data_IF_731426005606
#
_entry.id   IF_731426005606
#
_cell.length_a   1.000
_cell.length_b   1.000
_cell.length_c   1.000
_cell.angle_alpha   90.00
_cell.angle_beta   90.00
_cell.angle_gamma   90.00
#
_symmetry.space_group_name_H-M   'P 1'
#
loop_
_entity.id
_entity.type
_entity.pdbx_description
1 polymer ?
#
# COMPACT_ATOMS: atom_id res chain seq x y z
N UNK A 1 33.37 46.12 -9.23
CA UNK A 1 33.10 47.09 -8.79
C UNK A 1 32.11 47.79 -7.78
N UNK A 2 32.98 47.39 -6.40
CA UNK A 2 31.71 47.61 -5.49
C UNK A 2 30.60 48.79 -5.78
N UNK A 3 30.17 48.94 -4.15
CA UNK A 3 30.73 48.89 -3.18
C UNK A 3 29.80 48.56 -1.56
N UNK A 4 30.46 47.86 -0.88
CA UNK A 4 29.84 47.05 0.53
C UNK A 4 29.26 48.41 1.27
N UNK A 5 27.96 48.51 2.47
CA UNK A 5 28.11 48.60 3.52
C UNK A 5 26.74 48.42 3.61
N UNK A 6 26.23 48.15 5.30
CA UNK A 6 27.20 48.46 6.44
C UNK A 6 26.23 47.46 7.74
N UNK A 7 26.95 46.80 8.31
CA UNK A 7 26.10 46.41 9.90
C UNK A 7 25.61 47.83 10.89
N UNK A 8 24.68 47.35 11.07
CA UNK A 8 23.86 48.17 12.28
C UNK A 8 23.62 47.17 13.43
N UNK A 9 23.93 47.22 14.58
CA UNK A 9 23.60 46.16 15.97
C UNK A 9 23.12 47.66 16.36
N UNK A 10 21.87 47.32 16.56
CA UNK A 10 21.34 47.77 18.19
C UNK A 10 21.19 46.93 19.69
N UNK A 11 21.13 47.98 20.48
CA UNK A 11 21.65 47.12 22.10
C UNK A 11 20.71 46.48 22.47
N UNK A 12 20.51 45.91 23.23
CA UNK A 12 19.31 45.65 24.49
C UNK A 12 19.15 46.62 25.21
N UNK A 13 18.18 46.64 25.86
CA UNK A 13 17.73 47.36 26.97
C UNK A 13 17.19 46.80 27.93
N UNK A 14 17.67 46.10 29.06
CA UNK A 14 16.93 45.68 30.33
C UNK A 14 15.83 46.01 30.87
N UNK A 15 14.76 45.86 31.22
CA UNK A 15 13.89 45.99 32.66
C UNK A 15 13.59 45.00 33.55
N UNK A 16 13.90 44.75 34.77
CA UNK A 16 13.53 44.40 35.33
C UNK A 16 11.81 44.34 36.17
N UNK A 17 11.24 43.47 36.71
CA UNK A 17 9.81 42.90 36.54
C UNK A 17 9.29 43.87 38.05
N UNK A 18 7.79 44.08 37.83
CA UNK A 18 7.23 44.63 39.03
C UNK A 18 5.87 43.81 39.26
N UNK A 19 6.00 43.43 40.74
CA UNK A 19 4.77 42.18 40.81
C UNK A 19 3.73 43.03 41.86
N UNK A 20 2.14 42.52 41.35
CA UNK A 20 1.07 43.16 42.32
C UNK A 20 0.28 42.30 42.34
N UNK A 21 0.42 41.56 43.60
CA UNK A 21 -0.59 40.10 43.93
C UNK A 21 -2.25 40.52 43.55
N UNK A 22 -2.81 39.37 43.63
CA UNK A 22 -4.25 39.67 44.06
C UNK A 22 -5.46 39.32 43.35
N UNK A 23 -5.92 38.19 42.77
CA UNK A 23 -7.51 38.36 42.91
C UNK A 23 -7.89 36.33 41.69
N UNK A 24 -8.50 36.38 42.81
CA UNK A 24 -8.55 34.68 42.90
C UNK A 24 -10.14 34.29 42.10
N UNK A 25 -10.04 33.84 41.05
CA UNK A 25 -10.84 33.01 39.99
C UNK A 25 -10.04 31.87 40.38
N UNK A 26 -11.43 30.92 40.52
CA UNK A 26 -10.91 29.73 40.09
C UNK A 26 -10.96 29.41 38.58
N UNK A 27 -9.87 29.17 38.16
CA UNK A 27 -9.63 28.52 36.88
C UNK A 27 -9.36 27.14 36.51
N UNK A 28 -11.15 26.68 36.38
CA UNK A 28 -10.70 25.27 35.70
C UNK A 28 -9.85 25.16 35.14
N UNK A 29 -8.61 24.14 35.37
CA UNK A 29 -7.86 24.01 34.19
C UNK A 29 -8.32 23.06 33.12
N UNK A 30 -8.74 23.93 31.97
CA UNK A 30 -8.36 23.26 31.10
C UNK A 30 -7.53 22.39 30.69
N UNK A 31 -7.68 21.10 30.11
CA UNK A 31 -6.73 20.35 30.22
C UNK A 31 -6.45 20.50 28.75
N UNK A 32 -4.68 20.22 27.48
CA UNK A 32 -4.40 20.33 26.68
C UNK A 32 -5.41 20.31 25.89
N UNK A 33 -6.34 21.15 24.87
CA UNK A 33 -7.17 21.11 24.00
C UNK A 33 -6.78 20.15 22.62
N UNK A 34 -7.54 18.79 22.73
CA UNK A 34 -6.90 17.81 21.36
C UNK A 34 -6.99 18.46 20.08
N UNK A 35 -6.07 18.28 19.28
CA UNK A 35 -6.07 19.11 18.39
C UNK A 35 -7.48 18.55 17.19
N UNK A 36 -7.63 17.34 17.50
CA UNK A 36 -8.92 17.02 16.52
C UNK A 36 -10.40 17.68 16.83
N UNK A 37 -10.63 18.01 18.11
CA UNK A 37 -11.58 19.28 18.68
C UNK A 37 -11.66 20.27 17.98
N UNK A 38 -10.39 20.83 18.02
CA UNK A 38 -10.04 22.31 17.34
C UNK A 38 -10.05 22.29 15.74
N UNK A 39 -9.63 20.99 15.11
CA UNK A 39 -9.78 20.59 13.67
C UNK A 39 -11.18 20.36 13.24
N UNK A 40 -11.85 19.50 13.97
CA UNK A 40 -12.93 19.20 13.62
C UNK A 40 -14.08 20.08 13.56
N UNK A 41 -13.82 21.31 14.07
CA UNK A 41 -15.04 22.30 14.42
C UNK A 41 -14.51 23.27 12.75
N UNK A 42 -13.73 23.39 12.22
CA UNK A 42 -13.14 23.76 11.21
C UNK A 42 -13.75 23.07 10.02
N UNK A 43 -13.81 21.73 9.57
CA UNK A 43 -13.84 20.75 8.73
C UNK A 43 -15.65 21.41 8.10
N UNK A 44 -15.75 22.02 7.22
CA UNK A 44 -16.89 22.00 6.38
C UNK A 44 -17.58 20.83 5.37
N UNK A 45 -18.69 20.35 6.23
CA UNK A 45 -19.18 19.30 5.14
C UNK A 45 -19.52 17.94 5.46
N UNK A 46 -18.76 17.67 7.05
CA UNK A 46 -18.43 16.22 7.37
C UNK A 46 -19.76 15.87 7.02
N UNK A 47 -19.94 14.98 6.60
CA UNK A 47 -21.06 14.13 6.45
C UNK A 47 -21.14 13.09 7.91
N UNK A 48 -22.36 12.82 8.33
CA UNK A 48 -22.51 11.74 9.56
C UNK A 48 -21.85 10.17 9.22
N UNK A 49 -20.86 10.22 10.38
CA UNK A 49 -20.04 8.80 10.29
C UNK A 49 -20.78 7.83 9.83
N UNK A 50 -20.00 6.42 9.05
CA UNK A 50 -21.08 5.43 8.63
C UNK A 50 -20.78 4.68 10.04
N UNK A 51 -22.55 4.10 10.09
CA UNK A 51 -22.57 3.19 11.04
C UNK A 51 -21.51 2.42 11.98
N UNK A 52 -20.82 2.87 13.36
CA UNK A 52 -19.66 2.03 13.99
C UNK A 52 -18.45 2.86 13.92
N UNK A 53 -18.16 3.75 13.30
CA UNK A 53 -17.29 4.35 12.84
C UNK A 53 -17.14 5.75 13.98
N UNK A 54 -16.04 6.42 14.71
CA UNK A 54 -15.66 7.26 14.93
C UNK A 54 -15.79 7.90 13.79
N UNK A 55 -15.96 9.76 14.12
CA UNK A 55 -15.77 10.61 13.31
C UNK A 55 -14.66 11.09 12.55
N UNK A 56 -13.73 10.74 13.54
CA UNK A 56 -11.84 10.81 13.25
C UNK A 56 -11.88 9.54 12.00
N UNK A 57 -12.13 8.06 12.48
CA UNK A 57 -11.66 7.02 11.27
C UNK A 57 -12.24 7.48 10.03
N UNK A 58 -14.16 7.82 10.21
CA UNK A 58 -14.63 7.97 9.06
C UNK A 58 -14.08 8.96 8.21
N UNK A 59 -13.05 9.98 8.87
CA UNK A 59 -12.25 11.15 7.77
C UNK A 59 -11.16 10.51 6.93
N UNK A 60 -10.09 10.30 8.17
CA UNK A 60 -8.63 9.71 7.71
C UNK A 60 -9.33 8.17 7.25
N UNK A 61 -9.69 7.18 7.55
CA UNK A 61 -9.74 5.70 7.09
C UNK A 61 -8.36 4.92 7.97
N UNK A 62 -7.99 5.64 9.32
CA UNK A 62 -6.92 5.19 10.22
C UNK A 62 -7.97 5.72 11.76
N UNK A 63 -6.95 4.85 12.82
CA UNK A 63 -7.45 4.90 13.87
C UNK A 63 -6.31 6.51 14.62
N UNK A 64 -7.04 6.89 15.62
CA UNK A 64 -5.74 8.57 15.81
C UNK A 64 -4.62 7.98 16.41
N UNK A 65 -4.35 6.54 17.00
CA UNK A 65 -3.34 5.92 17.28
C UNK A 65 -1.92 5.92 16.12
N UNK A 66 -2.71 5.44 14.88
CA UNK A 66 -2.38 5.09 13.45
C UNK A 66 -1.99 6.51 12.95
N UNK A 67 -2.68 7.39 13.25
CA UNK A 67 -2.64 8.78 12.69
C UNK A 67 -1.25 9.28 13.10
N UNK A 68 -1.07 9.10 14.85
CA UNK A 68 -0.09 10.01 15.58
C UNK A 68 1.41 9.51 14.99
N UNK A 69 1.30 7.95 15.00
CA UNK A 69 2.15 7.14 14.13
C UNK A 69 2.83 7.88 13.23
N UNK A 70 1.63 7.87 12.04
CA UNK A 70 2.24 8.62 11.29
C UNK A 70 2.76 10.18 10.87
N UNK A 71 2.31 11.04 11.73
CA UNK A 71 2.63 12.34 12.02
C UNK A 71 4.05 12.05 12.55
N UNK A 72 4.93 11.01 13.48
CA UNK A 72 5.86 11.13 13.91
C UNK A 72 6.82 10.51 13.41
N UNK A 73 5.87 10.15 12.68
CA UNK A 73 7.06 9.19 11.53
C UNK A 73 7.65 9.90 10.29
N UNK A 74 6.82 10.92 9.97
CA UNK A 74 7.28 12.29 9.03
C UNK A 74 7.41 13.76 9.35
N UNK A 75 7.71 13.84 10.58
CA UNK A 75 7.85 14.95 11.26
C UNK A 75 8.91 15.76 10.52
N UNK A 76 10.11 15.24 11.29
CA UNK A 76 11.25 15.72 10.62
C UNK A 76 11.41 16.44 9.26
N UNK A 77 10.99 15.43 8.07
CA UNK A 77 10.67 15.81 6.68
C UNK A 77 9.64 16.68 6.10
N UNK A 78 8.58 16.41 7.09
CA UNK A 78 7.63 17.89 6.46
C UNK A 78 7.69 19.35 6.95
N UNK A 79 8.74 19.58 8.48
CA UNK A 79 8.72 20.59 9.02
C UNK A 79 10.42 21.25 8.47
N UNK A 80 11.17 20.10 7.93
CA UNK A 80 12.31 20.82 7.62
C UNK A 80 12.23 21.22 6.32
N UNK A 81 11.70 21.95 5.29
CA UNK A 81 11.19 22.26 4.52
C UNK A 81 10.77 23.70 4.45
N UNK A 82 11.34 25.09 4.49
CA UNK A 82 11.07 26.46 4.77
C UNK A 82 9.48 26.47 4.72
N UNK A 83 8.82 26.05 3.94
CA UNK A 83 7.65 26.50 3.56
C UNK A 83 6.44 26.71 4.09
N UNK A 84 6.31 27.82 4.84
CA UNK A 84 4.85 27.87 5.67
C UNK A 84 3.74 27.69 5.18
N UNK A 85 2.92 26.86 4.97
CA UNK A 85 1.48 26.68 4.58
C UNK A 85 0.67 27.44 5.47
N UNK A 86 -0.24 28.09 5.06
CA UNK A 86 -1.39 28.56 5.75
C UNK A 86 -2.82 28.22 5.10
N UNK A 87 -3.61 28.53 6.28
CA UNK A 87 -5.06 28.72 6.22
C UNK A 87 -5.65 29.78 5.57
N UNK A 88 -6.73 29.59 4.64
CA UNK A 88 -7.06 30.94 4.14
C UNK A 88 -7.58 31.80 5.25
N UNK A 89 -7.30 32.01 6.15
CA UNK A 89 -7.48 33.55 7.61
C UNK A 89 -5.98 33.67 8.05
N UNK A 90 -4.83 32.86 6.76
CA UNK A 90 -3.78 33.48 7.26
C UNK A 90 -3.03 32.49 8.66
N UNK A 91 -3.52 32.13 9.29
CA UNK A 91 -3.23 30.88 10.26
C UNK A 91 -2.31 29.90 9.78
N UNK A 92 -1.21 29.35 10.80
CA UNK A 92 -0.23 28.13 9.91
C UNK A 92 -0.57 27.12 10.03
N UNK A 93 -0.61 26.40 9.22
CA UNK A 93 -1.20 24.84 9.12
C UNK A 93 0.28 24.10 9.62
N UNK A 94 -0.02 23.31 10.98
CA UNK A 94 0.41 22.83 12.07
C UNK A 94 0.90 21.24 11.08
N UNK A 95 1.27 20.18 11.68
CA UNK A 95 2.11 19.00 10.99
C UNK A 95 1.14 18.58 11.39
N UNK A 96 0.12 18.34 11.93
CA UNK A 96 -1.48 17.19 12.07
C UNK A 96 -2.26 17.43 10.77
N UNK A 97 -2.00 19.69 10.68
CA UNK A 97 -3.09 19.82 9.71
C UNK A 97 -2.92 19.10 8.54
N UNK A 98 -1.34 19.97 8.25
CA UNK A 98 -0.52 18.95 6.87
C UNK A 98 -0.96 17.69 6.56
N UNK A 99 -0.88 16.58 7.65
CA UNK A 99 -0.94 15.21 7.28
C UNK A 99 -2.43 15.23 7.32
N UNK A 100 -3.06 15.94 8.27
CA UNK A 100 -4.52 15.22 7.72
C UNK A 100 -5.36 15.63 6.60
N UNK A 101 -4.47 16.92 5.93
CA UNK A 101 -5.10 17.15 4.62
C UNK A 101 -4.32 15.96 3.18
N UNK A 102 -3.37 15.40 3.43
CA UNK A 102 -2.82 14.19 2.83
C UNK A 102 -3.18 13.06 3.05
N UNK A 103 -3.94 13.10 4.63
CA UNK A 103 -4.45 11.36 4.49
C UNK A 103 -5.59 11.85 3.54
N UNK A 104 -6.30 13.25 4.01
CA UNK A 104 -7.68 12.95 3.10
C UNK A 104 -7.71 13.19 2.12
N UNK A 105 -6.62 13.20 1.69
CA UNK A 105 -6.59 13.67 -0.26
C UNK A 105 -6.50 12.18 -0.50
N UNK A 106 -5.33 11.39 0.03
CA UNK A 106 -5.27 9.66 -0.38
C UNK A 106 -6.66 9.07 -0.13
N UNK A 107 -7.05 9.24 1.35
CA UNK A 107 -8.00 8.32 1.35
C UNK A 107 -9.92 8.69 0.96
N UNK A 108 -9.71 9.39 0.45
CA UNK A 108 -10.87 10.02 -0.12
C UNK A 108 -10.90 9.77 -1.71
N UNK A 109 -9.91 10.43 -2.49
CA UNK A 109 -9.62 10.50 -4.19
C UNK A 109 -10.29 11.78 -4.27
N UNK A 110 -10.75 12.69 -3.82
CA UNK A 110 -11.76 14.23 -4.02
C UNK A 110 -10.59 14.82 -4.25
N UNK A 111 -11.54 15.87 -5.62
CA UNK A 111 -10.49 16.72 -5.83
C UNK A 111 -9.48 17.23 -4.93
N UNK A 112 -8.77 18.46 -5.62
CA UNK A 112 -7.96 19.05 -4.80
C UNK A 112 -8.52 20.64 -3.93
N UNK A 113 -10.15 20.80 -4.80
CA UNK A 113 -10.54 22.18 -5.22
C UNK A 113 -11.50 21.56 -3.49
N UNK A 114 -11.88 20.28 -3.54
CA UNK A 114 -13.04 19.90 -2.53
C UNK A 114 -12.03 20.20 -1.37
N UNK A 115 -11.30 18.87 -1.47
CA UNK A 115 -10.64 19.23 -0.11
C UNK A 115 -10.08 21.02 0.34
N UNK A 116 -9.40 21.22 -0.30
CA UNK A 116 -9.31 22.56 0.09
C UNK A 116 -10.69 23.83 0.67
N UNK A 117 -11.46 23.53 0.04
CA UNK A 117 -12.90 23.91 0.81
C UNK A 117 -13.20 23.55 2.03
N UNK A 118 -13.44 22.40 2.11
CA UNK A 118 -13.34 21.69 3.35
C UNK A 118 -12.57 21.73 4.37
N UNK A 119 -11.54 21.78 4.03
CA UNK A 119 -10.53 21.82 4.98
C UNK A 119 -9.90 23.88 5.49
N UNK A 120 -10.37 24.29 4.42
CA UNK A 120 -10.12 25.57 4.43
C UNK A 120 -8.82 26.77 4.02
N UNK A 121 -8.50 25.41 3.34
CA UNK A 121 -6.76 25.84 2.31
C UNK A 121 -7.09 26.16 0.74
N UNK A 122 -5.99 26.43 -0.05
CA UNK A 122 -5.73 26.77 -1.45
C UNK A 122 -5.28 25.44 -1.51
N UNK A 123 -5.83 25.27 -2.95
CA UNK A 123 -6.00 24.20 -3.78
C UNK A 123 -4.32 23.43 -3.91
N UNK A 124 -3.51 24.96 -4.57
CA UNK A 124 -2.61 24.41 -4.06
C UNK A 124 -1.54 24.44 -3.23
N UNK A 125 -2.10 24.30 -1.98
CA UNK A 125 -1.60 24.03 -0.50
C UNK A 125 -1.92 22.34 -0.40
N UNK A 126 -3.11 22.66 -0.96
CA UNK A 126 -3.27 21.05 -0.85
C UNK A 126 -2.30 19.53 -1.35
N UNK A 127 -1.88 20.55 -3.10
CA UNK A 127 -1.56 19.83 -3.79
C UNK A 127 0.36 19.55 -3.29
N UNK A 128 0.47 21.01 -2.42
CA UNK A 128 2.32 20.84 -2.09
C UNK A 128 2.17 19.81 -0.83
N UNK A 129 1.51 20.31 0.05
CA UNK A 129 1.34 18.91 1.42
C UNK A 129 1.49 17.91 0.78
N UNK A 130 0.04 17.22 0.06
CA UNK A 130 0.41 15.89 -0.02
C UNK A 130 1.14 15.55 -1.13
N UNK A 131 2.07 16.70 -1.69
CA UNK A 131 3.19 15.96 -2.76
C UNK A 131 4.41 16.15 -1.44
N UNK A 132 4.56 16.51 -0.48
CA UNK A 132 5.57 16.82 0.57
C UNK A 132 4.91 15.35 1.90
N UNK A 133 4.22 14.89 1.90
CA UNK A 133 3.61 13.79 2.48
C UNK A 133 4.17 13.00 1.76
N UNK A 134 3.97 12.51 0.81
CA UNK A 134 4.48 11.60 0.00
C UNK A 134 6.15 11.17 -0.39
N UNK A 135 7.19 12.98 -0.18
CA UNK A 135 8.24 12.03 -0.04
C UNK A 135 8.29 12.04 1.14
N UNK A 136 8.06 12.74 2.51
CA UNK A 136 8.42 12.29 3.69
C UNK A 136 8.00 10.75 3.90
N UNK A 137 6.90 9.97 2.96
CA UNK A 137 6.54 8.82 3.55
C UNK A 137 7.73 7.60 2.59
N UNK A 138 8.09 7.99 1.70
CA UNK A 138 8.88 7.25 1.01
C UNK A 138 10.38 7.67 1.57
N UNK A 139 10.89 8.33 1.94
CA UNK A 139 11.91 8.30 2.58
C UNK A 139 11.95 7.78 4.10
N UNK A 140 10.81 7.65 5.07
CA UNK A 140 10.42 7.12 6.10
C UNK A 140 10.13 5.83 6.38
N UNK A 141 9.32 5.68 5.73
CA UNK A 141 8.47 4.12 5.61
C UNK A 141 8.72 3.46 4.78
N UNK A 142 9.21 3.16 4.58
CA UNK A 142 10.17 1.80 3.29
C UNK A 142 10.43 0.83 4.18
N UNK A 143 10.93 0.79 5.25
CA UNK A 143 11.23 -0.38 6.29
C UNK A 143 9.44 -0.75 6.51
N UNK A 144 8.18 -0.64 6.34
CA UNK A 144 7.04 -1.07 6.30
C UNK A 144 6.20 -2.30 5.26
N UNK A 145 7.46 -1.80 4.18
CA UNK A 145 7.27 -2.45 2.66
C UNK A 145 9.08 -3.68 2.33
N UNK A 146 8.56 -4.51 3.24
CA UNK A 146 9.96 -5.65 3.33
C UNK A 146 9.66 -6.59 2.83
N UNK A 147 10.47 -7.88 2.18
CA UNK A 147 10.79 -9.09 2.67
C UNK A 147 11.17 -9.48 4.09
N UNK A 148 10.34 -10.65 4.66
CA UNK A 148 10.95 -11.15 5.47
C UNK A 148 12.73 -11.18 6.15
N UNK A 149 12.80 -10.60 6.97
CA UNK A 149 14.19 -10.49 7.05
C UNK A 149 14.58 -11.99 7.91
N UNK A 150 13.78 -12.35 8.86
CA UNK A 150 14.02 -13.55 9.87
C UNK A 150 13.49 -14.86 9.58
N UNK A 151 14.07 -16.26 9.84
CA UNK A 151 13.94 -17.25 9.58
C UNK A 151 12.08 -17.41 10.24
N UNK A 152 12.05 -16.98 11.94
CA UNK A 152 10.78 -16.65 12.56
C UNK A 152 10.12 -16.19 11.84
N UNK A 153 9.67 -15.17 11.24
CA UNK A 153 8.84 -14.36 10.43
C UNK A 153 8.62 -14.93 9.03
N UNK A 154 9.19 -15.52 8.44
CA UNK A 154 9.48 -16.40 7.34
C UNK A 154 8.48 -17.77 7.79
N UNK A 155 8.87 -18.36 8.93
CA UNK A 155 8.54 -19.69 9.54
C UNK A 155 6.63 -19.40 9.70
N UNK A 156 6.72 -18.32 10.63
CA UNK A 156 4.98 -17.84 10.43
C UNK A 156 4.34 -17.94 9.04
N UNK A 157 4.93 -17.19 8.27
CA UNK A 157 4.00 -16.86 6.99
C UNK A 157 4.03 -18.17 6.51
N UNK A 158 4.73 -19.31 6.57
CA UNK A 158 4.49 -20.53 5.99
C UNK A 158 3.59 -20.79 6.40
N UNK A 159 3.85 -21.05 7.89
CA UNK A 159 2.52 -21.93 8.73
C UNK A 159 1.27 -21.29 8.76
N UNK A 160 1.14 -20.09 8.08
CA UNK A 160 -0.14 -19.56 8.34
C UNK A 160 -0.85 -19.77 6.81
N UNK A 161 0.29 -19.99 5.49
CA UNK A 161 -0.58 -20.50 4.64
C UNK A 161 -0.65 -21.82 4.23
N UNK A 162 -0.05 -22.89 5.04
CA UNK A 162 -0.50 -24.09 5.26
C UNK A 162 -1.28 -24.45 5.97
N UNK A 163 -1.81 -23.55 6.66
CA UNK A 163 -3.15 -23.60 7.95
C UNK A 163 -4.46 -23.16 7.57
N UNK A 164 -4.16 -22.28 5.96
CA UNK A 164 -4.95 -21.56 5.43
C UNK A 164 -6.23 -22.74 3.93
N UNK A 165 -4.80 -23.40 3.67
CA UNK A 165 -5.12 -24.13 2.11
C UNK A 165 -4.28 -25.75 2.01
N UNK A 166 -3.69 -25.47 3.06
CA UNK A 166 -2.29 -26.82 3.00
C UNK A 166 -1.07 -26.53 2.22
N UNK A 167 -0.74 -26.09 1.66
CA UNK A 167 0.48 -25.63 0.79
C UNK A 167 1.63 -24.86 2.16
N UNK A 168 2.48 -26.34 1.86
CA UNK A 168 3.65 -26.37 2.93
C UNK A 168 4.62 -25.71 1.81
N UNK A 169 5.15 -24.61 3.21
CA UNK A 169 6.56 -23.94 2.46
C UNK A 169 6.24 -22.81 1.58
N UNK A 170 4.88 -22.33 1.39
CA UNK A 170 4.64 -21.19 0.71
C UNK A 170 5.21 -19.67 1.24
N UNK A 171 5.70 -18.95 0.66
CA UNK A 171 6.29 -17.92 1.19
C UNK A 171 5.53 -16.30 0.58
N UNK A 172 4.63 -16.55 -0.35
CA UNK A 172 3.45 -15.57 -0.60
C UNK A 172 2.74 -15.74 -1.91
N UNK A 173 1.83 -15.08 -2.25
CA UNK A 173 1.18 -14.74 -3.33
C UNK A 173 1.38 -13.54 -4.14
N UNK A 174 1.65 -13.67 -5.37
CA UNK A 174 1.46 -12.53 -6.52
C UNK A 174 0.13 -12.27 -7.18
N UNK A 175 0.04 -11.20 -7.03
CA UNK A 175 -0.91 -10.82 -8.50
C UNK A 175 -0.86 -9.56 -8.40
N UNK A 176 -1.68 -9.08 -9.66
CA UNK A 176 -1.33 -7.28 -10.71
C UNK A 176 -2.84 -6.88 -10.19
N UNK A 177 -2.64 -5.46 -10.55
CA UNK A 177 -3.84 -5.05 -10.38
C UNK A 177 -3.82 -3.46 -11.69
N UNK A 178 -4.88 -2.91 -11.96
CA UNK A 178 -4.88 -1.85 -12.96
C UNK A 178 -5.15 -0.62 -12.14
N UNK A 179 -4.26 0.79 -12.26
CA UNK A 179 -4.26 2.16 -11.55
C UNK A 179 -4.96 2.51 -12.97
N UNK A 180 -5.94 3.08 -12.92
CA UNK A 180 -6.99 4.16 -14.12
C UNK A 180 -6.46 5.02 -14.12
N UNK A 181 -6.13 5.63 -15.27
CA UNK A 181 -6.06 7.14 -15.81
C UNK A 181 -6.90 7.97 -17.32
N UNK A 182 -6.68 8.65 -16.73
CA UNK A 182 -7.47 9.82 -17.99
C UNK A 182 -6.05 10.54 -18.66
N UNK A 183 -5.84 10.18 -19.68
CA UNK A 183 -4.66 11.22 -20.33
C UNK A 183 -5.05 11.47 -20.88
N UNK A 184 -4.74 13.12 -21.36
CA UNK A 184 -5.01 14.49 -22.63
C UNK A 184 -4.67 13.32 -23.65
N UNK A 185 -5.83 13.68 -24.67
CA UNK A 185 -5.57 12.86 -26.23
C UNK A 185 -4.61 13.79 -27.00
N UNK A 186 -3.97 14.89 -26.12
CA UNK A 186 -2.73 15.40 -27.08
C UNK A 186 -1.73 14.76 -26.63
N UNK A 187 -1.36 13.37 -25.69
CA UNK A 187 -0.10 12.81 -25.16
C UNK A 187 0.03 12.00 -26.11
N UNK A 188 1.74 12.01 -26.88
CA UNK A 188 1.85 11.11 -27.79
C UNK A 188 2.19 10.14 -27.53
N UNK A 189 2.34 9.77 -25.70
CA UNK A 189 2.71 8.18 -25.10
C UNK A 189 1.26 7.58 -24.79
N UNK A 190 0.24 8.23 -25.12
CA UNK A 190 -0.91 7.39 -24.75
C UNK A 190 -1.37 5.83 -24.87
N UNK A 191 -1.39 6.00 -26.14
CA UNK A 191 -1.18 4.34 -26.67
C UNK A 191 -0.61 3.77 -26.21
N UNK A 192 0.43 3.97 -25.36
CA UNK A 192 1.58 3.09 -24.63
C UNK A 192 1.02 2.92 -23.54
N UNK A 193 -0.34 3.04 -23.02
CA UNK A 193 -0.98 2.96 -21.47
C UNK A 193 -2.16 2.57 -21.69
N UNK A 194 -2.20 2.24 -22.97
CA UNK A 194 -3.95 1.63 -23.38
C UNK A 194 -3.70 -0.36 -22.28
N UNK A 195 -4.56 -0.25 -21.53
CA UNK A 195 -4.63 -1.86 -21.41
C UNK A 195 -5.60 -2.95 -22.23
N UNK A 196 -5.56 -4.06 -22.14
CA UNK A 196 -6.52 -4.77 -23.29
C UNK A 196 -7.78 -3.82 -23.62
N UNK A 197 -8.56 -3.85 -22.41
CA UNK A 197 -9.74 -2.97 -22.52
C UNK A 197 -10.01 -1.80 -22.70
N UNK A 198 -8.73 -0.99 -23.69
CA UNK A 198 -8.13 0.20 -24.26
C UNK A 198 -8.66 1.15 -23.30
N UNK A 199 -8.18 1.04 -21.73
CA UNK A 199 -8.55 2.00 -20.80
C UNK A 199 -6.84 2.52 -20.42
N UNK A 200 -6.88 3.97 -19.94
CA UNK A 200 -5.33 4.59 -19.99
C UNK A 200 -5.25 3.41 -18.81
N UNK A 201 -4.05 2.73 -17.97
CA UNK A 201 -3.72 2.46 -16.42
C UNK A 201 -2.15 2.15 -16.40
N UNK A 202 -2.33 1.96 -14.97
CA UNK A 202 -0.76 1.68 -14.47
C UNK A 202 -0.83 0.75 -14.11
N UNK A 203 -0.12 -0.47 -14.33
CA UNK A 203 0.27 -1.59 -13.45
C UNK A 203 0.72 -2.05 -12.11
N UNK A 204 0.32 -2.27 -11.28
CA UNK A 204 0.75 -2.23 -9.72
C UNK A 204 0.76 -3.92 -9.46
N UNK A 205 1.67 -4.40 -9.42
CA UNK A 205 1.93 -6.14 -8.99
C UNK A 205 2.45 -6.12 -7.50
N UNK A 206 2.00 -7.40 -7.17
CA UNK A 206 2.12 -7.25 -5.68
C UNK A 206 2.54 -8.60 -5.18
N UNK A 207 3.85 -9.04 -4.08
CA UNK A 207 3.59 -10.10 -3.63
C UNK A 207 2.97 -9.80 -2.29
N UNK A 208 2.00 -10.87 -1.72
CA UNK A 208 1.35 -10.42 -0.61
C UNK A 208 1.69 -11.20 0.39
N UNK A 209 2.04 -11.24 1.92
CA UNK A 209 1.69 -12.24 2.92
C UNK A 209 0.08 -13.03 3.48
N UNK A 210 0.03 -13.88 4.36
CA UNK A 210 -1.42 -14.39 4.62
C UNK A 210 -2.56 -13.37 5.18
N UNK A 211 -1.38 -11.96 6.02
CA UNK A 211 -2.13 -11.15 7.04
C UNK A 211 -2.47 -9.95 5.80
N UNK A 212 -1.88 -10.45 4.72
CA UNK A 212 -2.58 -9.44 3.56
C UNK A 212 -1.66 -8.32 3.69
N UNK A 213 -0.14 -7.93 4.09
CA UNK A 213 0.91 -7.29 4.11
C UNK A 213 1.14 -7.26 2.28
N UNK A 214 1.81 -6.27 2.22
CA UNK A 214 2.66 -6.36 0.60
C UNK A 214 4.07 -6.04 0.95
N UNK A 215 4.99 -7.46 0.73
CA UNK A 215 5.98 -7.64 0.57
C UNK A 215 6.95 -7.61 -0.31
N UNK A 216 6.60 -7.59 -1.57
CA UNK A 216 6.80 -6.75 -2.51
C UNK A 216 6.45 -5.85 -3.69
N UNK A 217 6.60 -5.24 -4.11
CA UNK A 217 5.98 -4.01 -4.85
C UNK A 217 6.34 -3.83 -6.89
N UNK A 218 5.61 -3.97 -7.41
CA UNK A 218 6.09 -3.66 -9.34
C UNK A 218 5.28 -2.15 -9.72
N UNK A 219 6.07 -1.26 -9.49
CA UNK A 219 4.66 -0.06 -10.30
C UNK A 219 4.67 0.66 -11.37
N UNK A 220 4.40 1.25 -12.00
CA UNK A 220 5.02 2.23 -13.16
C UNK A 220 5.06 2.24 -14.75
N UNK A 221 4.53 0.67 -14.94
CA UNK A 221 4.47 0.14 -16.30
C UNK A 221 3.08 0.23 -16.65
N UNK A 222 3.11 0.13 -17.70
CA UNK A 222 2.11 0.94 -18.80
C UNK A 222 1.13 -0.47 -18.59
N UNK A 223 -0.11 -0.40 -18.65
CA UNK A 223 -1.25 -1.68 -18.45
C UNK A 223 -1.31 -2.58 -19.62
N UNK A 224 -0.60 -2.06 -20.87
CA UNK A 224 -0.66 -3.10 -21.80
C UNK A 224 0.40 -4.49 -21.25
N UNK A 225 1.55 -4.22 -20.24
CA UNK A 225 2.16 -4.77 -20.06
C UNK A 225 1.62 -6.05 -19.42
N UNK A 226 2.29 -6.91 -19.55
CA UNK A 226 2.21 -8.42 -19.67
C UNK A 226 2.38 -8.80 -17.98
N UNK A 227 1.74 -9.59 -17.29
CA UNK A 227 2.09 -9.79 -16.06
C UNK A 227 3.59 -10.50 -15.94
N UNK A 228 3.67 -11.32 -16.45
CA UNK A 228 5.03 -11.95 -16.83
C UNK A 228 6.39 -10.72 -17.15
N UNK A 229 6.05 -10.19 -18.10
CA UNK A 229 7.15 -8.68 -18.38
C UNK A 229 7.68 -8.19 -17.32
N UNK A 230 6.30 -7.36 -16.65
CA UNK A 230 6.38 -7.05 -15.03
C UNK A 230 6.98 -7.53 -13.87
N UNK A 231 6.49 -8.80 -13.91
CA UNK A 231 7.06 -9.80 -12.72
C UNK A 231 9.30 -10.05 -13.06
N UNK A 232 9.36 -10.28 -14.50
CA UNK A 232 10.72 -10.18 -14.59
C UNK A 232 11.56 -8.45 -14.53
N UNK A 233 10.68 -7.83 -14.68
CA UNK A 233 11.81 -6.76 -14.52
C UNK A 233 11.90 -6.32 -13.24
N UNK A 234 10.99 -7.31 -12.35
CA UNK A 234 11.47 -6.67 -10.61
C UNK A 234 12.68 -7.21 -10.22
N UNK A 235 13.23 -6.57 -9.05
CA UNK A 235 14.04 -6.86 -8.09
C UNK A 235 14.17 -8.29 -7.70
N UNK A 236 12.72 -8.02 -7.19
CA UNK A 236 12.30 -10.00 -6.42
C UNK A 236 12.65 -11.11 -7.39
N UNK A 237 12.45 -10.91 -9.02
CA UNK A 237 12.72 -12.10 -9.87
C UNK A 237 14.21 -12.48 -9.77
N UNK A 238 15.14 -11.22 -9.99
CA UNK A 238 16.61 -10.90 -10.00
C UNK A 238 17.09 -12.04 -8.95
N UNK A 239 16.45 -11.20 -7.65
CA UNK A 239 17.39 -12.34 -6.51
C UNK A 239 16.54 -13.94 -6.33
N UNK A 240 15.53 -13.86 -6.98
CA UNK A 240 15.11 -15.28 -7.35
C UNK A 240 16.28 -16.26 -7.50
N UNK A 241 16.27 -15.61 -9.33
CA UNK A 241 17.20 -16.19 -10.60
C UNK A 241 18.74 -16.55 -9.91
N UNK A 242 19.32 -15.50 -9.24
CA UNK A 242 20.76 -15.78 -8.31
C UNK A 242 20.43 -16.80 -6.64
N UNK A 243 19.34 -17.29 -6.76
CA UNK A 243 19.25 -17.87 -5.33
C UNK A 243 19.40 -16.78 -4.27
N UNK A 244 19.18 -15.54 -4.29
CA UNK A 244 19.70 -14.88 -2.81
C UNK A 244 17.95 -14.65 -1.93
N UNK A 245 16.94 -15.39 -2.83
CA UNK A 245 15.47 -15.13 -2.40
C UNK A 245 14.87 -16.58 -2.98
N UNK A 246 13.75 -17.04 -1.47
CA UNK A 246 13.37 -18.13 -1.38
C UNK A 246 14.23 -19.47 -1.70
N UNK A 247 15.50 -18.77 -0.65
CA UNK A 247 16.39 -20.08 -0.97
C UNK A 247 16.57 -20.22 1.12
N UNK A 248 15.73 -20.71 1.93
CA UNK A 248 15.48 -21.08 3.04
C UNK A 248 15.29 -22.51 3.25
N UNK A 249 15.01 -23.33 4.71
CA UNK A 249 15.02 -24.40 4.24
C UNK A 249 14.49 -25.66 3.63
N UNK A 250 14.83 -26.10 3.14
CA UNK A 250 13.65 -27.48 2.23
C UNK A 250 13.06 -27.93 3.32
N UNK A 251 11.63 -28.60 3.18
CA UNK A 251 10.98 -28.67 3.88
C UNK A 251 10.62 -30.11 3.60
N UNK A 252 11.22 -31.41 4.66
CA UNK A 252 11.21 -32.49 4.08
C UNK A 252 9.26 -33.12 3.95
N UNK A 253 8.83 -33.33 4.01
CA UNK A 253 7.29 -33.83 4.04
C UNK A 253 7.15 -35.43 3.94
N UNK A 254 8.08 -36.10 3.56
CA UNK A 254 8.44 -37.51 3.74
C UNK A 254 9.45 -38.09 2.54
N UNK A 255 10.33 -38.99 2.70
CA UNK A 255 11.26 -39.76 1.58
C UNK A 255 11.09 -39.36 -0.08
N UNK A 256 12.03 -38.37 -0.09
CA UNK A 256 11.78 -37.95 -1.31
C UNK A 256 11.13 -36.83 -1.71
N UNK A 257 10.03 -36.04 -0.76
CA UNK A 257 9.07 -35.25 -0.97
C UNK A 257 9.76 -33.95 -0.65
N UNK A 258 11.06 -33.25 -1.20
CA UNK A 258 11.53 -31.98 -0.72
C UNK A 258 11.07 -30.75 -1.32
N UNK A 259 10.06 -29.80 -0.91
CA UNK A 259 9.84 -28.46 -0.96
C UNK A 259 10.18 -27.69 -0.84
N UNK A 260 11.16 -26.90 -1.77
CA UNK A 260 11.48 -25.46 -1.56
C UNK A 260 10.26 -24.46 -1.36
N UNK A 261 11.22 -23.54 -0.56
CA UNK A 261 10.17 -22.06 -0.99
C UNK A 261 9.78 -21.49 -2.37
N UNK A 262 8.75 -21.08 -2.74
CA UNK A 262 7.65 -20.67 -3.45
C UNK A 262 6.89 -19.69 -3.24
N UNK A 263 6.47 -19.08 -4.20
CA UNK A 263 5.27 -18.39 -4.53
C UNK A 263 4.12 -18.59 -5.05
N UNK A 264 2.79 -18.36 -5.19
CA UNK A 264 1.56 -18.70 -6.00
C UNK A 264 1.35 -17.68 -7.07
N UNK A 265 1.10 -17.52 -8.14
CA UNK A 265 0.67 -16.92 -9.18
C UNK A 265 -0.35 -17.27 -9.92
N UNK A 266 -0.86 -16.52 -11.08
CA UNK A 266 -2.29 -16.50 -11.80
C UNK A 266 -1.23 -17.67 -13.07
N UNK A 267 -2.35 -17.93 -13.91
CA UNK A 267 -1.94 -18.44 -15.33
C UNK A 267 -1.50 -17.00 -15.96
N UNK A 268 -0.96 -15.95 -15.73
CA UNK A 268 -0.15 -14.89 -16.18
C UNK A 268 1.27 -14.30 -16.23
N UNK A 269 1.68 -15.87 -14.91
CA UNK A 269 2.99 -15.76 -14.52
C UNK A 269 3.48 -17.09 -14.92
N UNK A 270 4.45 -17.25 -15.25
CA UNK A 270 4.83 -18.39 -15.53
C UNK A 270 5.19 -19.28 -14.77
N UNK A 271 5.49 -20.89 -15.11
CA UNK A 271 5.92 -22.21 -13.81
C UNK A 271 7.30 -21.88 -13.53
N UNK A 272 7.64 -21.64 -12.74
CA UNK A 272 8.83 -21.86 -11.97
C UNK A 272 9.25 -22.11 -11.08
N UNK A 273 10.44 -23.03 -10.89
CA UNK A 273 11.07 -23.83 -9.43
C UNK A 273 10.11 -22.97 -8.09
N UNK A 274 10.01 -21.73 -8.24
CA UNK A 274 9.80 -20.90 -7.24
C UNK A 274 8.53 -20.18 -7.80
N UNK A 275 7.69 -20.10 -7.87
CA UNK A 275 6.42 -19.45 -8.17
C UNK A 275 5.81 -20.94 -9.36
N UNK A 276 4.76 -20.70 -8.39
CA UNK A 276 3.87 -22.19 -8.97
C UNK A 276 2.30 -21.01 -9.44
N UNK A 277 1.91 -21.83 -10.74
CA UNK A 277 0.74 -21.80 -11.17
C UNK A 277 -0.24 -22.54 -10.95
N UNK A 278 -2.04 -22.28 -11.50
CA UNK A 278 -2.80 -23.97 -11.56
C UNK A 278 -2.26 -24.18 -13.12
N UNK A 279 -2.65 -25.71 -13.58
CA UNK A 279 -3.08 -26.43 -14.00
C UNK A 279 -4.16 -26.14 -14.94
N UNK A 280 -3.74 -25.89 -15.99
CA UNK A 280 -5.02 -25.71 -17.51
C UNK A 280 -5.84 -26.81 -17.78
N UNK A 281 -6.90 -26.17 -18.14
CA UNK A 281 -8.25 -27.36 -18.28
C UNK A 281 -9.30 -27.09 -17.57
N UNK A 282 -10.44 -27.84 -18.44
CA UNK A 282 -11.58 -27.58 -17.73
C UNK A 282 -11.90 -28.74 -16.79
N UNK A 283 -11.40 -29.54 -17.75
CA UNK A 283 -11.91 -31.30 -16.91
C UNK A 283 -10.01 -31.69 -16.79
N UNK A 284 -9.81 -31.85 -15.58
CA UNK A 284 -8.93 -32.16 -14.84
C UNK A 284 -8.76 -33.49 -14.02
N UNK A 285 -8.07 -34.89 -13.83
CA UNK A 285 -7.88 -35.17 -12.76
C UNK A 285 -7.83 -34.96 -11.65
N UNK A 286 -8.88 -35.75 -10.53
CA UNK A 286 -8.89 -35.64 -9.01
C UNK A 286 -8.03 -34.35 -8.50
N UNK A 287 -6.36 -35.05 -8.34
CA UNK A 287 -5.18 -33.98 -7.61
C UNK A 287 -5.12 -33.29 -8.04
N UNK A 288 -5.00 -32.75 -9.42
CA UNK A 288 -5.00 -31.12 -10.54
C UNK A 288 -6.53 -30.50 -10.03
N UNK A 289 -7.52 -31.08 -10.02
CA UNK A 289 -8.58 -29.83 -9.74
C UNK A 289 -8.90 -29.77 -8.08
N UNK A 290 -8.25 -30.90 -7.11
CA UNK A 290 -8.12 -30.24 -5.29
C UNK A 290 -7.06 -29.51 -5.55
N UNK A 291 -6.14 -29.33 -6.23
CA UNK A 291 -4.90 -28.42 -6.27
C UNK A 291 -5.20 -26.89 -6.99
N UNK A 292 -6.06 -26.84 -8.03
CA UNK A 292 -6.31 -25.56 -8.21
C UNK A 292 -7.21 -25.06 -7.59
N UNK A 293 -7.98 -25.83 -7.08
CA UNK A 293 -9.12 -25.24 -5.84
C UNK A 293 -8.57 -24.59 -4.67
N UNK A 294 -7.76 -25.16 -4.38
CA UNK A 294 -7.01 -24.36 -2.95
C UNK A 294 -6.29 -24.15 -3.58
N UNK A 295 -5.46 -24.29 -4.53
CA UNK A 295 -4.30 -22.93 -5.38
C UNK A 295 -5.07 -21.43 -5.34
N UNK A 296 -6.52 -21.25 -6.37
CA UNK A 296 -7.42 -20.28 -6.18
C UNK A 296 -7.70 -19.47 -5.02
N UNK A 297 -8.31 -20.55 -3.99
CA UNK A 297 -8.58 -20.10 -2.81
C UNK A 297 -7.59 -19.24 -1.96
N UNK A 298 -6.06 -19.69 -2.21
CA UNK A 298 -4.73 -19.08 -1.47
C UNK A 298 -5.09 -17.63 -2.34
N UNK A 299 -4.65 -17.94 -3.36
CA UNK A 299 -4.72 -16.43 -4.33
C UNK A 299 -5.52 -15.53 -3.90
N UNK A 300 -6.87 -16.39 -3.34
CA UNK A 300 -7.67 -15.17 -2.80
C UNK A 300 -7.39 -13.63 -2.17
N UNK A 301 -6.09 -14.35 -1.10
CA UNK A 301 -5.92 -13.48 -0.34
C UNK A 301 -5.03 -12.20 -0.75
N UNK A 302 -4.44 -12.25 -1.81
CA UNK A 302 -3.73 -11.13 -2.84
C UNK A 302 -4.60 -10.42 -3.30
N UNK A 303 -5.60 -10.91 -3.72
CA UNK A 303 -6.92 -10.14 -4.34
C UNK A 303 -7.28 -9.42 -3.34
N UNK A 304 -7.91 -10.01 -2.25
CA UNK A 304 -8.31 -9.05 -0.93
C UNK A 304 -7.65 -7.80 -0.92
N UNK A 305 -5.95 -8.64 -0.47
CA UNK A 305 -5.18 -7.07 0.29
C UNK A 305 -5.14 -6.08 -0.89
N UNK A 306 -5.34 -6.53 -2.66
CA UNK A 306 -4.93 -5.05 -3.56
C UNK A 306 -6.66 -4.30 -3.86
N UNK A 307 -7.89 -5.15 -3.46
CA UNK A 307 -9.28 -4.89 -3.03
C UNK A 307 -9.59 -3.92 -1.91
N UNK A 308 -8.77 -3.88 -0.96
CA UNK A 308 -8.55 -3.10 0.60
C UNK A 308 -7.82 -2.03 0.04
N UNK A 309 -6.31 -1.96 -0.42
CA UNK A 309 -5.70 -1.03 -0.87
C UNK A 309 -6.86 -0.02 -1.48
N UNK A 310 -7.27 -0.27 -2.65
CA UNK A 310 -8.27 0.75 -3.43
C UNK A 310 -9.62 1.23 -2.95
N UNK A 311 -9.94 0.08 -2.27
CA UNK A 311 -11.35 0.54 -0.95
C UNK A 311 -10.81 1.64 0.38
N UNK A 312 -9.43 1.23 0.72
CA UNK A 312 -9.05 2.44 1.39
C UNK A 312 -8.34 3.73 1.06
N UNK A 313 -7.85 3.51 0.41
CA UNK A 313 -6.96 4.62 -0.64
C UNK A 313 -7.71 4.54 -1.88
N UNK A 314 -9.25 5.55 -1.97
CA UNK A 314 -9.84 5.71 -3.37
C UNK A 314 -9.09 6.77 -4.03
N UNK A 315 -7.95 7.24 -3.72
CA UNK A 315 -6.91 8.42 -4.58
C UNK A 315 -6.36 7.56 -5.88
N UNK A 316 -6.40 5.85 -5.43
CA UNK A 316 -6.19 4.94 -6.30
C UNK A 316 -6.98 4.03 -7.46
N UNK A 317 -8.47 4.14 -6.47
CA UNK A 317 -9.57 3.23 -7.30
C UNK A 317 -10.28 4.12 -8.24
N UNK A 318 -10.48 5.38 -8.30
CA UNK A 318 -10.89 5.75 -9.63
C UNK A 318 -9.64 6.05 -10.50
N UNK A 319 -11.02 6.72 -11.77
CA UNK A 319 -9.87 7.17 -12.67
C UNK A 319 -8.95 8.65 -12.61
N UNK A 320 -8.23 8.46 -12.19
CA UNK A 320 -6.83 9.52 -11.58
C UNK A 320 -7.25 10.55 -12.92
N UNK A 321 -6.96 11.85 -12.40
CA UNK A 321 -7.74 12.85 -14.15
C UNK A 321 -5.83 13.74 -14.07
N UNK A 322 -5.69 13.08 -15.59
CA UNK A 322 -3.96 13.92 -15.92
C UNK A 322 -3.01 13.72 -14.75
N UNK A 323 -2.92 12.24 -14.69
CA UNK A 323 -1.76 12.28 -13.65
C UNK A 323 -0.22 12.39 -13.99
N UNK A 324 0.54 12.59 -13.36
CA UNK A 324 1.71 12.69 -13.73
C UNK A 324 2.44 11.53 -13.81
N UNK A 325 2.74 10.92 -14.79
CA UNK A 325 3.13 9.47 -14.82
C UNK A 325 4.20 9.33 -14.09
N UNK A 326 5.06 9.93 -13.48
CA UNK A 326 6.17 10.14 -12.94
C UNK A 326 5.91 10.08 -11.38
N UNK A 327 4.94 10.46 -10.97
CA UNK A 327 4.53 10.74 -9.64
C UNK A 327 3.67 9.53 -9.12
N UNK A 328 2.88 9.49 -10.48
CA UNK A 328 1.82 8.33 -10.22
C UNK A 328 2.60 6.87 -9.55
N UNK A 329 3.61 6.23 -9.57
CA UNK A 329 3.96 5.17 -8.89
C UNK A 329 4.49 5.88 -7.14
N UNK A 330 4.70 6.44 -7.42
CA UNK A 330 5.31 7.39 -5.54
C UNK A 330 3.87 7.18 -4.50
N UNK A 331 2.66 7.55 -5.50
CA UNK A 331 1.60 7.68 -4.78
C UNK A 331 0.86 6.30 -4.13
N UNK A 332 1.12 5.36 -5.56
CA UNK A 332 0.16 3.85 -5.71
C UNK A 332 1.54 3.36 -4.41
N UNK A 333 2.63 3.45 -4.26
CA UNK A 333 3.63 2.90 -2.94
C UNK A 333 3.48 3.56 -1.62
N UNK A 334 3.55 4.99 -1.44
CA UNK A 334 2.86 5.44 -0.36
C UNK A 334 1.38 4.61 0.16
N UNK A 335 0.35 4.71 -0.73
CA UNK A 335 -0.85 4.18 -0.21
C UNK A 335 0.02 2.19 0.13
N UNK A 336 0.53 1.51 -0.51
CA UNK A 336 0.83 0.08 -0.31
C UNK A 336 1.42 0.51 1.29
N UNK A 337 2.17 1.62 1.50
CA UNK A 337 2.88 1.62 2.72
C UNK A 337 2.04 1.86 3.99
N UNK A 338 1.18 2.88 3.52
CA UNK A 338 -0.34 3.26 4.55
C UNK A 338 -1.16 2.36 5.04
N UNK A 339 -1.23 0.79 3.55
CA UNK A 339 -1.85 -0.24 3.86
C UNK A 339 -0.90 -0.85 4.60
N UNK A 340 0.41 -1.30 4.73
CA UNK A 340 0.52 -2.40 5.68
C UNK A 340 0.88 -1.62 7.31
N UNK A 341 1.26 -0.36 7.52
CA UNK A 341 1.27 0.66 8.86
C UNK A 341 -0.56 0.60 9.28
N UNK A 342 -1.57 0.57 8.30
CA UNK A 342 -2.39 0.16 9.14
C UNK A 342 -3.08 -1.28 9.94
N UNK A 343 -2.20 -2.25 9.11
CA UNK A 343 -2.16 -3.43 9.56
C UNK A 343 -0.90 -3.73 10.42
N UNK A 344 0.23 -2.99 10.97
CA UNK A 344 1.27 -3.15 11.77
C UNK A 344 0.68 -2.67 13.18
N UNK A 345 -0.37 -1.64 13.10
CA UNK A 345 -0.69 -1.11 14.33
C UNK A 345 -2.18 -1.79 15.01
N UNK A 346 -2.37 -2.55 13.96
CA UNK A 346 -3.70 -3.76 14.46
C UNK A 346 -4.88 -2.19 14.60
N UNK A 347 -5.23 -1.98 13.31
CA UNK A 347 -6.57 -0.97 13.29
C UNK A 347 -7.53 -2.29 12.66
N UNK A 348 -8.78 -2.47 13.58
CA UNK A 348 -9.89 -2.78 13.33
C UNK A 348 -10.44 -2.45 11.91
N UNK A 349 -9.92 -3.54 10.91
CA UNK A 349 -10.65 -3.00 9.85
C UNK A 349 -11.91 -3.35 9.30
N UNK A 350 -13.21 -2.86 9.86
CA UNK A 350 -14.19 -3.87 9.66
C UNK A 350 -14.52 -3.78 8.28
N UNK A 351 -14.16 -5.47 8.26
CA UNK A 351 -13.98 -5.93 6.74
C UNK A 351 -15.88 -6.34 6.22
N UNK A 352 -16.96 -5.21 6.94
CA UNK A 352 -17.99 -4.98 6.20
C UNK A 352 -18.31 -5.19 5.12
N UNK A 353 -17.69 -4.25 4.09
CA UNK A 353 -17.57 -4.58 2.13
C UNK A 353 -17.73 -6.38 1.91
N UNK A 354 -18.68 -6.77 1.40
CA UNK A 354 -18.58 -7.94 0.77
C UNK A 354 -17.71 -7.32 -0.65
N UNK A 355 -16.67 -8.39 -0.52
CA UNK A 355 -15.52 -8.31 -1.65
C UNK A 355 -16.06 -8.15 -2.79
N UNK A 356 -16.33 -7.05 -3.84
CA UNK A 356 -16.57 -7.09 -5.18
C UNK A 356 -15.92 -7.93 -5.74
N UNK A 357 -16.45 -9.41 -6.16
CA UNK A 357 -15.00 -10.09 -6.92
C UNK A 357 -14.69 -9.33 -8.28
N UNK A 358 -15.21 -7.74 -8.40
CA UNK A 358 -15.15 -6.93 -9.82
C UNK A 358 -14.01 -6.02 -9.34
N UNK A 359 -13.48 -5.68 -8.61
CA UNK A 359 -12.34 -4.65 -8.47
C UNK A 359 -12.04 -4.20 -9.99
N UNK A 360 -10.93 -5.42 -10.18
CA UNK A 360 -11.04 -5.22 -11.83
C UNK A 360 -11.42 -5.92 -13.04
N UNK A 361 -12.99 -5.85 -13.36
CA UNK A 361 -13.96 -6.30 -14.09
C UNK A 361 -13.33 -6.24 -15.64
N UNK A 362 -12.50 -5.33 -16.27
CA UNK A 362 -11.93 -5.40 -16.93
C UNK A 362 -11.11 -6.06 -17.64
N UNK A 363 -9.95 -6.85 -16.38
CA UNK A 363 -9.05 -7.57 -17.15
C UNK A 363 -9.15 -9.10 -17.00
N UNK A 364 -8.89 -9.20 -18.40
CA UNK A 364 -8.86 -10.25 -18.68
C UNK A 364 -7.42 -10.86 -18.81
N UNK A 365 -7.10 -12.15 -17.74
CA UNK A 365 -6.26 -12.80 -17.69
C UNK A 365 -5.36 -13.65 -18.95
N UNK A 366 -4.34 -12.95 -19.18
CA UNK A 366 -3.25 -13.45 -20.40
C UNK A 366 -2.66 -14.80 -19.80
N UNK A 367 -2.80 -15.66 -20.35
CA UNK A 367 -2.03 -16.75 -20.22
C UNK A 367 -0.54 -17.13 -20.62
N UNK A 368 0.26 -16.98 -19.61
CA UNK A 368 1.98 -17.09 -19.56
C UNK A 368 2.71 -18.80 -20.41
N UNK A 369 2.79 -19.06 -21.36
CA UNK A 369 3.21 -20.13 -22.16
C UNK A 369 4.43 -20.63 -21.40
N UNK A 370 5.24 -19.77 -20.55
CA UNK A 370 7.04 -20.16 -20.49
C UNK A 370 6.51 -21.70 -19.40
N UNK A 371 7.04 -22.65 -19.29
CA UNK A 371 7.20 -23.57 -18.21
C UNK A 371 8.55 -24.16 -17.99
N UNK A 372 9.17 -24.11 -16.45
CA UNK A 372 10.07 -24.60 -15.88
C UNK A 372 9.53 -25.71 -15.66
N UNK A 373 10.79 -26.98 -16.00
CA UNK A 373 10.67 -28.37 -15.88
C UNK A 373 10.26 -28.74 -13.95
N UNK A 374 11.34 -28.25 -13.35
CA UNK A 374 11.62 -27.96 -12.02
C UNK A 374 10.21 -27.88 -11.68
N UNK A 375 9.50 -26.51 -11.86
CA UNK A 375 8.65 -25.68 -11.55
C UNK A 375 7.49 -26.96 -11.56
N UNK A 376 7.42 -27.37 -13.13
CA UNK A 376 6.62 -28.44 -13.22
C UNK A 376 6.10 -29.60 -11.86
N UNK A 377 7.42 -29.88 -12.08
CA UNK A 377 8.22 -30.93 -10.70
C UNK A 377 7.26 -30.82 -9.27
N UNK A 378 7.69 -29.56 -8.89
CA UNK A 378 7.20 -28.81 -7.93
C UNK A 378 5.46 -28.98 -7.45
N UNK A 379 4.83 -28.47 -8.67
CA UNK A 379 3.72 -28.54 -8.86
C UNK A 379 3.03 -29.87 -8.78
N UNK A 380 3.58 -30.48 -9.29
CA UNK A 380 3.02 -31.93 -9.28
C UNK A 380 3.46 -32.72 -8.17
N UNK A 381 4.61 -32.48 -7.36
CA UNK A 381 4.44 -33.17 -5.91
C UNK A 381 3.84 -32.47 -4.91
N UNK A 382 3.17 -31.04 -5.31
CA UNK A 382 1.99 -30.48 -4.29
C UNK A 382 1.04 -30.82 -4.47
N UNK A 383 0.53 -31.24 -6.06
CA UNK A 383 -0.65 -31.84 -6.31
C UNK A 383 -0.85 -32.95 -5.59
N UNK A 384 -0.19 -33.76 -5.36
CA UNK A 384 -0.37 -35.11 -4.88
C UNK A 384 -0.40 -35.31 -3.11
N UNK A 385 0.48 -33.97 -2.78
CA UNK A 385 0.33 -34.25 -1.67
C UNK A 385 -0.56 -33.55 -0.90
N UNK A 386 -1.76 -32.75 -1.34
CA UNK A 386 -2.65 -32.29 -1.14
C UNK A 386 -3.67 -32.90 -1.51
N UNK A 387 -4.11 -33.94 -2.34
CA UNK A 387 -5.06 -34.58 -2.78
C UNK A 387 -4.89 -36.04 -1.77
N UNK A 388 -3.70 -36.24 -0.49
CA UNK A 388 -3.34 -37.21 0.09
C UNK A 388 -3.00 -38.02 -0.46
N UNK A 389 -2.70 -38.51 -1.87
CA UNK A 389 -2.53 -39.95 -2.90
C UNK A 389 -1.19 -39.77 -2.66
N UNK A 390 -0.23 -39.31 -1.63
CA UNK A 390 1.05 -39.57 -1.62
C UNK A 390 1.27 -41.34 -1.36
N UNK A 391 2.31 -42.05 -1.88
CA UNK A 391 3.12 -43.02 -1.70
C UNK A 391 3.39 -43.10 0.02
N UNK A 392 2.03 -43.98 1.13
CA UNK A 392 2.81 -44.15 2.19
C UNK A 392 4.54 -44.89 2.14
N UNK A 393 5.36 -44.30 2.62
CA UNK A 393 6.56 -44.68 2.68
C UNK A 393 6.46 -46.62 3.10
N UNK A 394 7.31 -47.05 2.32
CA UNK A 394 7.58 -48.55 2.69
C UNK A 394 7.39 -48.99 4.37
#
# INVERSE_FOLDING_TARGET
MGPVRGVRKRKKADKKPEENASGSGSSEKEGPVDWWDEFSKRINGLQSPAKGLDKFESVFKVSRKTFDYICSLVNEDMLAKSAHFVFTNGKPLCLYDQVAVALRRLSSGESLVTIGDAFGVNHSTVSQVTWRFVEAMEERGLHHLQWPSTEAEMSEIKSKFQKIRGFPNCSGVVDTTHIMMCLPASDPTSDAWLDQEKNHSMVLQAIVDPDMRFRDIVTGWPGKMKDWTVFQSSNFYELCDRGERLNGKILDLSKGLDIREYIIGDLGFPLLPYLVTPYEGKELPEPKAEFNKRHYATRMVAHRALARLKDKWRIIQGVMWRPDKHRLPRIILVCCLLHNIVIDMEDEVQDEMPLSHKHDSAYHQQICGTVDINGVHLRDKLSLYLSGRMPMPP
#
